data_IF_110788353459
#
_entry.id   IF_110788353459
#
_cell.length_a   1.000
_cell.length_b   1.000
_cell.length_c   1.000
_cell.angle_alpha   90.00
_cell.angle_beta   90.00
_cell.angle_gamma   90.00
#
_symmetry.space_group_name_H-M   'P 1'
#
loop_
_entity.id
_entity.type
_entity.pdbx_description
1 polymer ?
#
# COMPACT_ATOMS: atom_id res chain seq x y z
N UNK A 1 -18.49 -28.52 -32.74
CA UNK A 1 -17.04 -27.51 -32.30
C UNK A 1 -17.74 -26.61 -31.32
N UNK A 2 -17.02 -27.07 -29.88
CA UNK A 2 -17.21 -26.83 -28.68
C UNK A 2 -16.01 -26.32 -28.34
N UNK A 3 -15.54 -25.20 -28.73
CA UNK A 3 -13.97 -24.64 -28.27
C UNK A 3 -14.44 -23.92 -26.65
N UNK A 4 -13.65 -24.12 -25.59
CA UNK A 4 -13.83 -23.78 -24.34
C UNK A 4 -13.25 -22.11 -24.38
N UNK A 5 -13.42 -21.27 -24.42
CA UNK A 5 -12.60 -20.00 -24.11
C UNK A 5 -12.86 -19.91 -22.64
N UNK A 6 -11.30 -20.52 -22.37
CA UNK A 6 -10.42 -20.52 -21.51
C UNK A 6 -9.66 -18.94 -21.67
N UNK A 7 -10.03 -18.14 -21.65
CA UNK A 7 -9.62 -16.62 -21.15
C UNK A 7 -8.04 -16.54 -19.91
N UNK A 8 -7.46 -16.94 -20.73
CA UNK A 8 -5.93 -17.25 -20.22
C UNK A 8 -5.77 -15.00 -19.44
N UNK A 9 -5.78 -15.77 -18.00
CA UNK A 9 -4.91 -14.41 -16.99
C UNK A 9 -3.49 -14.78 -17.65
N UNK A 10 -3.35 -13.85 -18.17
CA UNK A 10 -2.18 -13.30 -18.89
C UNK A 10 -1.52 -12.12 -17.85
N UNK A 11 -0.74 -12.66 -17.39
CA UNK A 11 -0.66 -11.57 -15.85
C UNK A 11 -0.08 -10.23 -16.81
N UNK A 12 -0.74 -8.80 -16.59
CA UNK A 12 0.04 -7.90 -16.70
C UNK A 12 1.00 -7.42 -15.96
N UNK A 13 2.02 -7.49 -17.09
CA UNK A 13 3.25 -7.05 -16.10
C UNK A 13 3.35 -5.87 -15.44
N UNK A 14 3.88 -5.25 -14.51
CA UNK A 14 3.54 -3.81 -13.93
C UNK A 14 5.28 -3.35 -13.86
N UNK A 15 5.12 -2.12 -15.08
CA UNK A 15 5.92 -1.58 -15.45
C UNK A 15 7.15 -0.81 -14.01
N UNK A 16 6.08 -0.87 -13.12
CA UNK A 16 7.41 -0.16 -11.95
C UNK A 16 7.15 -1.20 -10.85
N UNK A 17 8.55 -1.48 -10.49
CA UNK A 17 8.59 -2.41 -9.04
C UNK A 17 7.67 -2.47 -8.04
N UNK A 18 7.55 -1.07 -7.68
CA UNK A 18 6.46 -0.47 -6.28
C UNK A 18 5.49 -1.16 -6.65
N UNK A 19 4.38 -1.00 -7.71
CA UNK A 19 3.01 -1.84 -7.95
C UNK A 19 2.80 -3.59 -7.58
N UNK A 20 4.08 -4.11 -7.97
CA UNK A 20 4.24 -5.50 -8.07
C UNK A 20 4.41 -5.81 -6.30
N UNK A 21 5.18 -4.86 -5.94
CA UNK A 21 5.81 -4.76 -4.26
C UNK A 21 4.67 -4.87 -3.49
N UNK A 22 3.66 -3.92 -3.75
CA UNK A 22 2.41 -3.50 -3.44
C UNK A 22 0.95 -4.15 -3.29
N UNK A 23 1.18 -5.17 -4.11
CA UNK A 23 0.02 -5.95 -4.37
C UNK A 23 0.53 -7.60 -3.72
N UNK A 24 2.05 -7.46 -4.04
CA UNK A 24 2.52 -8.53 -2.97
C UNK A 24 1.81 -8.27 -1.35
N UNK A 25 2.16 -7.13 -0.77
CA UNK A 25 1.64 -7.29 0.39
C UNK A 25 0.40 -6.44 0.79
N UNK A 26 -0.42 -6.88 -0.38
CA UNK A 26 -2.13 -6.56 0.01
C UNK A 26 -2.58 -5.31 -0.22
N UNK A 27 -1.66 -4.30 -0.65
CA UNK A 27 -2.39 -3.21 -1.04
C UNK A 27 -3.00 -2.90 -2.48
N UNK A 28 -4.64 -2.43 -3.01
CA UNK A 28 -4.51 -2.42 -3.47
C UNK A 28 -4.80 -1.57 -4.66
N UNK A 29 -5.05 -0.98 -5.65
CA UNK A 29 -5.13 0.14 -6.66
C UNK A 29 -6.08 1.28 -6.02
N UNK A 30 -7.31 0.41 -5.12
CA UNK A 30 -8.26 1.16 -4.83
C UNK A 30 -7.68 1.81 -3.68
N UNK A 31 -6.86 1.09 -2.60
CA UNK A 31 -6.28 1.95 -1.44
C UNK A 31 -4.85 2.99 -1.91
N UNK A 32 -4.76 2.55 -2.96
CA UNK A 32 -3.43 3.50 -3.29
C UNK A 32 -4.22 4.84 -3.80
N UNK A 33 -5.23 4.73 -4.69
CA UNK A 33 -5.92 6.02 -5.50
C UNK A 33 -6.69 6.46 -4.17
N UNK A 34 -7.27 6.17 -2.81
CA UNK A 34 -7.58 6.42 -1.48
C UNK A 34 -7.11 7.38 -0.82
N UNK A 35 -5.56 6.75 -0.90
CA UNK A 35 -3.82 7.30 0.00
C UNK A 35 -3.42 8.62 -0.88
N UNK A 36 -3.68 8.76 -2.10
CA UNK A 36 -3.51 10.13 -2.86
C UNK A 36 -4.68 10.56 -2.86
N UNK A 37 -5.84 10.37 -2.48
CA UNK A 37 -7.07 11.23 -3.25
C UNK A 37 -7.36 11.55 -4.60
N UNK A 38 -7.21 10.09 -5.49
CA UNK A 38 -7.23 10.34 -6.89
C UNK A 38 -7.76 9.71 -7.12
N UNK A 39 -8.72 9.23 -8.86
CA UNK A 39 -9.48 8.03 -9.24
C UNK A 39 -8.59 6.96 -9.32
N UNK A 40 -9.14 5.70 -9.65
CA UNK A 40 -8.59 4.86 -9.42
C UNK A 40 -8.37 4.36 -11.08
N UNK A 41 -8.91 5.24 -11.59
CA UNK A 41 -8.39 5.41 -13.37
C UNK A 41 -6.84 5.89 -13.93
N UNK A 42 -6.90 6.57 -12.78
CA UNK A 42 -5.61 7.15 -12.46
C UNK A 42 -4.01 6.40 -12.34
N UNK A 43 -4.69 5.19 -11.16
CA UNK A 43 -3.96 3.98 -10.85
C UNK A 43 -3.61 3.51 -12.02
N UNK A 44 -4.78 2.73 -12.52
CA UNK A 44 -4.38 2.35 -13.67
C UNK A 44 -3.51 2.69 -14.48
N UNK A 45 -4.05 3.88 -15.02
CA UNK A 45 -2.84 4.46 -16.30
C UNK A 45 -1.40 3.91 -15.60
N UNK A 46 -0.92 4.47 -14.90
CA UNK A 46 0.47 4.25 -14.29
C UNK A 46 0.63 2.53 -14.25
N UNK A 47 -0.23 2.06 -13.61
CA UNK A 47 0.34 0.11 -13.64
C UNK A 47 0.58 -0.40 -15.00
N UNK A 48 -0.25 0.50 -15.81
CA UNK A 48 -0.21 -0.39 -17.80
C UNK A 48 0.90 0.34 -18.48
N UNK A 49 1.38 1.81 -17.87
CA UNK A 49 1.89 2.35 -18.74
C UNK A 49 1.45 3.48 -19.32
N UNK A 50 0.35 3.99 -19.50
CA UNK A 50 -0.52 4.33 -20.41
C UNK A 50 0.04 5.73 -19.86
N UNK A 51 0.40 6.01 -18.95
CA UNK A 51 0.91 7.69 -18.47
C UNK A 51 2.02 7.38 -17.32
N UNK A 52 3.04 8.25 -17.27
CA UNK A 52 4.24 8.42 -16.38
C UNK A 52 3.91 8.66 -14.97
N UNK A 53 4.44 7.95 -14.11
CA UNK A 53 4.14 8.64 -12.60
C UNK A 53 4.74 9.96 -12.49
N UNK A 54 3.92 10.61 -11.22
CA UNK A 54 4.97 11.53 -11.11
C UNK A 54 6.10 11.56 -9.89
N UNK A 55 7.21 11.74 -9.91
CA UNK A 55 8.68 11.40 -9.07
C UNK A 55 7.64 11.42 -7.88
N UNK A 56 7.06 12.78 -7.26
CA UNK A 56 6.56 12.80 -5.58
C UNK A 56 5.90 12.01 -5.03
N UNK A 57 5.22 11.25 -6.28
CA UNK A 57 4.19 10.03 -6.02
C UNK A 57 4.71 8.96 -6.08
N UNK A 58 5.95 8.51 -6.89
CA UNK A 58 6.59 7.76 -7.53
C UNK A 58 7.40 7.25 -5.74
N UNK A 59 7.82 8.42 -5.00
CA UNK A 59 8.13 8.19 -3.20
C UNK A 59 7.46 8.12 -2.63
N UNK A 60 6.26 8.43 -2.47
CA UNK A 60 5.16 8.15 -1.64
C UNK A 60 5.05 6.59 -2.00
N UNK A 61 4.81 6.05 -2.76
CA UNK A 61 4.26 4.39 -2.89
C UNK A 61 5.50 3.98 -2.48
N UNK A 62 6.81 4.12 -2.52
CA UNK A 62 8.00 3.39 -2.58
C UNK A 62 7.76 3.43 -1.09
N UNK A 63 7.51 4.56 -0.18
CA UNK A 63 7.74 4.72 1.54
C UNK A 63 6.62 3.97 2.27
N UNK A 64 5.23 3.80 1.36
CA UNK A 64 3.80 2.99 1.44
C UNK A 64 4.46 1.78 1.73
N UNK A 65 4.88 1.45 0.65
CA UNK A 65 5.89 -0.24 0.52
C UNK A 65 6.71 -0.45 1.46
N UNK A 66 7.48 0.38 1.94
CA UNK A 66 8.65 -0.05 2.74
C UNK A 66 7.70 -0.08 4.29
N UNK A 67 7.01 0.53 4.48
CA UNK A 67 5.98 0.45 5.84
C UNK A 67 5.53 -1.07 5.75
N UNK A 68 4.59 -1.05 4.87
CA UNK A 68 3.77 -2.44 4.39
C UNK A 68 4.44 -3.53 4.78
N UNK A 69 5.69 -3.15 4.31
CA UNK A 69 6.62 -4.78 4.54
C UNK A 69 6.62 -4.55 5.80
N UNK A 70 7.41 -3.70 6.43
CA UNK A 70 7.64 -3.72 8.23
C UNK A 70 6.73 -3.80 8.93
N UNK A 71 5.23 -3.54 8.80
CA UNK A 71 4.10 -4.54 9.70
C UNK A 71 3.96 -5.35 9.35
N UNK A 72 4.10 -5.88 8.11
CA UNK A 72 4.14 -7.64 7.61
C UNK A 72 4.82 -8.11 8.66
N UNK A 73 6.67 -8.17 8.52
CA UNK A 73 7.08 -8.43 9.50
C UNK A 73 6.88 -8.48 10.53
N UNK A 74 6.59 -6.99 11.23
CA UNK A 74 5.99 -6.80 12.76
C UNK A 74 4.97 -8.21 12.99
N UNK A 75 3.81 -7.89 12.37
CA UNK A 75 2.61 -9.28 12.59
C UNK A 75 3.26 -10.61 12.69
N UNK A 76 4.08 -11.06 11.58
CA UNK A 76 4.87 -12.61 11.44
C UNK A 76 5.67 -12.76 13.06
N UNK A 77 6.11 -11.54 13.42
CA UNK A 77 7.18 -11.60 14.78
C UNK A 77 6.54 -11.74 16.09
N UNK A 78 5.12 -11.48 16.13
CA UNK A 78 4.20 -12.02 16.96
C UNK A 78 2.68 -13.25 16.99
N UNK A 79 3.44 -13.76 15.64
CA UNK A 79 2.28 -15.03 15.20
C UNK A 79 1.33 -14.30 14.73
N UNK A 80 0.63 -12.84 14.46
CA UNK A 80 -0.56 -12.93 14.14
C UNK A 80 -0.76 -12.81 12.63
N UNK A 81 -0.18 -13.23 11.86
CA UNK A 81 0.17 -13.75 10.33
C UNK A 81 -0.14 -15.09 10.35
N UNK A 82 -0.92 -15.65 9.95
CA UNK A 82 -1.42 -17.29 9.85
C UNK A 82 -1.13 -17.43 8.55
N UNK A 83 -0.59 -17.10 7.66
CA UNK A 83 -1.31 -17.37 6.01
C UNK A 83 0.01 -16.38 5.20
N UNK A 84 0.42 -15.52 4.89
CA UNK A 84 1.36 -15.26 4.84
C UNK A 84 2.76 -16.14 4.10
N UNK A 85 2.96 -16.78 3.22
CA UNK A 85 4.21 -17.39 2.97
C UNK A 85 5.50 -16.51 2.40
N UNK A 86 6.23 -16.74 3.63
CA UNK A 86 7.71 -16.26 3.21
C UNK A 86 8.21 -15.59 1.86
N UNK A 87 8.09 -16.42 1.12
CA UNK A 87 8.81 -15.79 -0.14
C UNK A 87 7.57 -14.98 -0.69
N UNK A 88 6.25 -14.68 -0.85
CA UNK A 88 5.86 -13.70 -0.73
C UNK A 88 6.04 -12.22 -0.08
N UNK A 89 7.27 -12.24 1.48
CA UNK A 89 7.85 -10.73 2.00
C UNK A 89 9.00 -10.81 0.98
N UNK A 90 10.14 -11.67 0.48
CA UNK A 90 11.06 -11.72 0.13
C UNK A 90 10.63 -11.02 -1.61
N UNK A 91 9.78 -11.20 -2.26
CA UNK A 91 9.69 -10.40 -3.71
C UNK A 91 9.26 -9.38 -3.33
N UNK A 92 8.70 -8.59 -2.17
CA UNK A 92 8.01 -7.36 -2.04
C UNK A 92 9.65 -6.48 -1.63
N UNK A 93 10.12 -7.18 -1.05
CA UNK A 93 11.50 -6.36 -0.51
C UNK A 93 12.44 -6.45 -1.46
N UNK A 94 12.38 -7.60 -2.98
CA UNK A 94 13.16 -6.86 -3.92
C UNK A 94 12.49 -5.93 -4.73
N UNK A 95 11.25 -5.88 -4.84
CA UNK A 95 10.31 -4.77 -5.48
C UNK A 95 11.00 -3.40 -5.22
N UNK A 96 11.07 -4.01 -3.42
CA UNK A 96 11.46 -2.26 -2.51
C UNK A 96 12.93 -2.14 -3.03
N UNK A 97 14.04 -2.76 -2.87
CA UNK A 97 15.26 -2.49 -3.62
C UNK A 97 15.34 -2.13 -4.83
N UNK A 98 14.47 -2.80 -5.78
CA UNK A 98 14.63 -2.31 -7.36
C UNK A 98 14.11 -1.04 -7.39
N UNK A 99 12.57 -0.92 -6.67
CA UNK A 99 12.65 0.61 -6.51
C UNK A 99 13.70 1.99 -5.65
N UNK A 100 14.09 1.83 -4.63
CA UNK A 100 14.81 2.46 -4.36
C UNK A 100 16.56 3.00 -5.49
N UNK A 101 16.77 1.92 -5.52
CA UNK A 101 17.42 1.99 -6.96
C UNK A 101 17.41 3.11 -8.65
N UNK A 102 15.86 2.69 -8.47
CA UNK A 102 15.52 3.74 -9.75
C UNK A 102 15.08 5.25 -8.89
N UNK A 103 14.78 5.21 -7.92
CA UNK A 103 14.54 6.21 -7.11
C UNK A 103 15.95 7.17 -6.91
N UNK A 104 17.24 6.91 -6.94
CA UNK A 104 18.44 7.30 -6.74
C UNK A 104 18.87 8.63 -7.97
N UNK A 105 17.94 8.49 -8.85
CA UNK A 105 18.09 8.98 -9.87
C UNK A 105 16.86 10.80 -9.79
N UNK A 106 16.05 10.39 -8.47
CA UNK A 106 14.88 11.74 -8.66
C UNK A 106 15.66 13.22 -8.64
N UNK A 107 15.05 13.90 -8.66
CA UNK A 107 15.22 15.30 -8.23
C UNK A 107 15.04 15.21 -6.63
N UNK A 108 15.79 16.15 -5.78
CA UNK A 108 15.70 16.02 -4.51
C UNK A 108 14.45 16.72 -3.78
N UNK A 109 13.69 17.76 -4.50
CA UNK A 109 12.29 18.51 -4.51
C UNK A 109 11.40 17.41 -4.70
N UNK A 110 11.41 16.65 -5.20
CA UNK A 110 10.89 15.26 -5.26
C UNK A 110 10.32 14.39 -4.71
N UNK A 111 11.91 14.06 -4.13
CA UNK A 111 11.77 13.27 -2.89
C UNK A 111 11.21 13.85 -1.52
N UNK A 112 11.70 15.07 -1.42
CA UNK A 112 11.16 16.14 -0.18
C UNK A 112 9.59 16.02 -0.21
N UNK A 113 8.81 16.15 -1.29
CA UNK A 113 7.21 16.05 -1.69
C UNK A 113 6.80 15.27 -1.39
N UNK A 114 7.29 14.16 -1.68
CA UNK A 114 6.84 12.75 -1.86
C UNK A 114 7.02 12.09 -0.51
N UNK A 115 7.94 12.57 0.13
CA UNK A 115 7.99 12.53 1.65
C UNK A 115 7.21 12.93 2.77
N UNK A 116 6.75 14.22 1.97
CA UNK A 116 5.70 14.97 2.71
C UNK A 116 4.20 14.41 2.67
N UNK A 117 4.08 14.17 1.21
CA UNK A 117 2.20 13.54 1.11
C UNK A 117 2.56 12.24 2.00
N UNK A 118 3.68 11.58 1.81
CA UNK A 118 4.17 10.20 2.83
C UNK A 118 3.29 10.57 4.44
N UNK A 119 4.30 11.41 4.85
CA UNK A 119 3.87 11.96 6.38
C UNK A 119 2.48 12.28 6.53
N UNK A 120 2.17 13.19 5.45
CA UNK A 120 0.50 13.37 5.64
C UNK A 120 -0.52 12.64 5.70
N UNK A 121 -0.30 11.59 4.74
CA UNK A 121 -1.30 10.73 4.82
C UNK A 121 -0.97 9.07 6.04
N UNK A 122 0.05 9.12 6.68
CA UNK A 122 0.64 8.42 7.25
C UNK A 122 -0.04 9.39 8.97
N UNK A 123 0.11 10.07 9.03
CA UNK A 123 -0.58 10.51 10.34
C UNK A 123 -1.71 10.73 10.57
N UNK A 124 -2.33 11.20 9.03
CA UNK A 124 -4.16 10.97 9.08
C UNK A 124 -5.08 9.70 9.54
N UNK A 125 -4.10 8.57 8.79
CA UNK A 125 -4.63 7.20 9.15
C UNK A 125 -4.48 7.11 10.80
N UNK A 126 -3.07 7.01 11.30
CA UNK A 126 -3.09 6.94 13.06
C UNK A 126 -3.90 7.68 13.51
N UNK A 127 -4.04 9.21 12.92
CA UNK A 127 -4.91 9.93 13.74
C UNK A 127 -6.63 9.24 13.70
N UNK A 128 -6.83 8.74 12.66
CA UNK A 128 -7.90 7.99 12.35
C UNK A 128 -8.42 6.96 13.08
N UNK A 129 -7.28 5.89 13.52
CA UNK A 129 -6.99 4.86 14.49
C UNK A 129 -6.97 4.83 15.84
N UNK A 130 -6.56 5.69 15.95
CA UNK A 130 -7.13 6.50 17.54
C UNK A 130 -8.33 6.86 17.75
N UNK A 131 -9.12 7.53 17.01
CA UNK A 131 -10.55 7.99 17.36
C UNK A 131 -11.28 7.25 17.47
N UNK A 132 -10.97 5.64 16.59
CA UNK A 132 -11.98 4.98 16.77
C UNK A 132 -12.00 3.57 17.25
N UNK A 133 -10.56 4.10 17.86
CA UNK A 133 -10.44 2.98 19.15
C UNK A 133 -11.29 3.23 20.76
N UNK A 134 -11.42 4.93 20.92
CA UNK A 134 -12.10 5.46 21.92
C UNK A 134 -13.61 5.20 22.36
N UNK A 135 -14.36 4.80 21.03
CA UNK A 135 -15.69 5.11 20.78
C UNK A 135 -16.04 3.52 21.53
N UNK A 136 -15.59 3.00 22.13
CA UNK A 136 -15.77 1.19 22.65
C UNK A 136 -15.69 1.37 23.98
N UNK A 137 -14.99 2.07 24.75
CA UNK A 137 -14.33 2.36 26.04
C UNK A 137 -15.49 2.82 27.14
N UNK A 138 -16.04 3.65 26.67
CA UNK A 138 -17.18 5.15 27.76
C UNK A 138 -18.14 4.96 27.25
N UNK A 139 -19.05 3.75 26.37
CA UNK A 139 -20.84 3.78 26.46
C UNK A 139 -21.29 2.53 27.37
N UNK A 140 -20.27 1.62 27.57
CA UNK A 140 -20.77 0.86 28.41
C UNK A 140 -20.43 0.58 30.33
N UNK A 141 -20.19 1.18 30.74
CA UNK A 141 -19.74 1.87 32.17
C UNK A 141 -21.39 3.25 32.91
N UNK A 142 -22.02 3.07 31.87
CA UNK A 142 -23.54 4.17 32.27
C UNK A 142 -24.62 3.89 31.96
N UNK A 143 -24.58 2.11 31.99
CA UNK A 143 -26.25 1.45 32.00
C UNK A 143 -26.06 0.64 33.38
N UNK A 144 -25.37 -0.06 34.13
CA UNK A 144 -25.64 -0.86 35.36
C UNK A 144 -26.12 -0.21 36.84
N UNK A 145 -26.93 0.42 36.99
CA UNK A 145 -27.05 0.85 38.42
C UNK A 145 -28.43 1.75 38.24
N UNK A 146 -29.68 1.06 37.91
CA UNK A 146 -31.00 1.42 38.68
C UNK A 146 -32.03 0.84 38.30
N UNK A 147 -32.22 -0.60 39.17
CA UNK A 147 -33.67 -1.12 39.68
C UNK A 147 -33.02 -1.57 41.07
#
# INVERSE_FOLDING_TARGET
>A
MNKNDDENVVGKTELAPVFHGLGVVGVSGKDIASALRISTASVSKWRNGHTSIPDDIMVFLTLMLGDQIGQAEAAEAIGACENKPDVMLEDALDALHCQEKLNGGLPAAAVREGARRYRLWWNAMRNAAFLNTDDFGMLRSASTGLA
#
